data_IF_969086958325
#
_entry.id   IF_969086958325
#
_cell.length_a   1.000
_cell.length_b   1.000
_cell.length_c   1.000
_cell.angle_alpha   90.00
_cell.angle_beta   90.00
_cell.angle_gamma   90.00
#
_symmetry.space_group_name_H-M   'P 1'
#
loop_
_entity.id
_entity.type
_entity.pdbx_description
1 polymer ?
#
# COMPACT_ATOMS: atom_id res chain seq x y z
N UNK A 1 4.74 46.64 -28.51
CA UNK A 1 2.98 46.17 -28.58
C UNK A 1 2.06 46.39 -26.88
N UNK A 2 1.57 47.16 -27.47
CA UNK A 2 0.75 47.48 -26.27
C UNK A 2 -0.32 46.91 -25.51
N UNK A 3 -0.37 45.81 -25.10
CA UNK A 3 -1.45 44.97 -24.31
C UNK A 3 -2.18 45.49 -24.09
N UNK A 4 -2.25 46.45 -23.60
CA UNK A 4 -3.29 47.63 -22.65
C UNK A 4 -4.41 47.90 -23.53
N UNK A 5 -4.30 47.82 -24.89
CA UNK A 5 -5.41 48.15 -26.27
C UNK A 5 -5.86 46.89 -26.63
N UNK A 6 -5.98 45.75 -26.14
CA UNK A 6 -6.84 45.17 -26.62
C UNK A 6 -7.03 43.95 -25.67
N UNK A 7 -8.80 44.53 -24.70
CA UNK A 7 -9.13 43.69 -23.96
C UNK A 7 -9.62 42.14 -24.19
N UNK A 8 -9.95 42.33 -25.22
CA UNK A 8 -10.63 40.58 -26.46
C UNK A 8 -9.60 39.58 -26.22
N UNK A 9 -8.53 40.15 -26.56
CA UNK A 9 -7.32 39.56 -26.75
C UNK A 9 -6.71 38.47 -25.09
N UNK A 10 -6.63 39.45 -24.20
CA UNK A 10 -6.21 39.07 -23.34
C UNK A 10 -7.04 37.93 -22.70
N UNK A 11 -8.63 38.47 -22.60
CA UNK A 11 -9.63 37.80 -22.11
C UNK A 11 -9.48 36.44 -22.76
N UNK A 12 -9.43 36.59 -24.21
CA UNK A 12 -9.31 35.09 -24.84
C UNK A 12 -8.86 33.87 -24.57
N UNK A 13 -7.32 34.26 -23.95
CA UNK A 13 -6.05 33.69 -23.56
C UNK A 13 -6.24 33.17 -22.25
N UNK A 14 -6.28 34.57 -21.50
CA UNK A 14 -6.82 34.70 -19.78
C UNK A 14 -7.34 33.19 -19.56
N UNK A 15 -8.87 33.19 -20.12
CA UNK A 15 -10.15 32.19 -19.48
C UNK A 15 -9.13 30.50 -19.83
N UNK A 16 -8.98 29.99 -21.01
CA UNK A 16 -8.01 28.81 -21.34
C UNK A 16 -6.68 28.94 -20.81
N UNK A 17 -6.16 29.50 -20.12
CA UNK A 17 -5.24 29.42 -19.06
C UNK A 17 -5.25 29.43 -17.61
N UNK A 18 -6.11 29.90 -17.51
CA UNK A 18 -6.98 30.16 -15.70
C UNK A 18 -7.55 28.99 -15.89
N UNK A 19 -8.44 27.73 -17.24
CA UNK A 19 -8.82 26.54 -16.83
C UNK A 19 -8.03 25.50 -16.77
N UNK A 20 -6.98 25.81 -17.57
CA UNK A 20 -5.74 24.92 -17.18
C UNK A 20 -5.13 24.84 -15.51
N UNK A 21 -4.91 26.26 -15.04
CA UNK A 21 -4.34 26.64 -13.65
C UNK A 21 -5.29 25.62 -12.84
N UNK A 22 -6.42 26.07 -12.91
CA UNK A 22 -7.51 25.32 -12.36
C UNK A 22 -8.17 23.62 -12.09
N UNK A 23 -7.65 23.22 -13.64
CA UNK A 23 -8.01 21.60 -13.11
C UNK A 23 -6.36 21.40 -12.59
N UNK A 24 -5.13 22.16 -12.97
CA UNK A 24 -3.93 21.77 -12.70
C UNK A 24 -4.26 21.81 -10.64
N UNK A 25 -4.34 22.41 -10.00
CA UNK A 25 -5.06 23.02 -8.86
C UNK A 25 -5.69 21.83 -8.31
N UNK A 26 -6.75 21.72 -8.99
CA UNK A 26 -8.06 20.54 -7.81
C UNK A 26 -7.02 19.06 -8.26
N UNK A 27 -6.01 18.72 -9.27
CA UNK A 27 -5.62 17.61 -9.35
C UNK A 27 -4.43 17.66 -8.49
N UNK A 28 -3.68 18.39 -7.95
CA UNK A 28 -2.19 18.56 -7.27
C UNK A 28 -2.13 19.20 -6.08
N UNK A 29 -3.60 20.15 -5.68
CA UNK A 29 -3.51 20.78 -4.59
C UNK A 29 -3.83 19.80 -3.19
N UNK A 30 -4.69 18.52 -3.92
CA UNK A 30 -5.66 17.55 -2.86
C UNK A 30 -3.93 16.67 -1.78
N UNK A 31 -2.95 16.67 -2.82
CA UNK A 31 -1.70 15.77 -2.32
C UNK A 31 -0.92 16.76 -1.20
N UNK A 32 -0.99 17.90 -1.47
CA UNK A 32 -0.04 18.90 0.04
C UNK A 32 -0.94 18.51 0.96
N UNK A 33 -1.93 18.15 0.90
CA UNK A 33 -2.29 17.92 2.55
C UNK A 33 -2.42 16.26 2.84
N UNK A 34 -1.46 15.52 2.10
CA UNK A 34 -1.17 14.12 2.54
C UNK A 34 -0.21 14.15 3.72
N UNK A 35 -0.63 13.82 4.82
CA UNK A 35 0.31 13.22 5.72
C UNK A 35 1.44 12.18 5.80
N UNK A 36 2.90 11.96 5.29
CA UNK A 36 3.32 10.80 5.41
C UNK A 36 3.13 9.68 5.99
N UNK A 37 3.24 8.79 5.51
CA UNK A 37 2.93 7.26 6.14
C UNK A 37 4.06 6.94 7.07
N UNK A 38 3.48 6.55 8.21
CA UNK A 38 4.49 6.49 9.80
C UNK A 38 4.61 5.02 10.39
N UNK A 39 3.42 4.53 9.77
CA UNK A 39 3.35 2.79 10.33
C UNK A 39 3.70 2.34 9.55
N UNK A 40 4.73 1.06 10.07
CA UNK A 40 5.47 -0.16 9.53
C UNK A 40 3.74 -0.69 9.74
N UNK A 41 4.25 -2.00 9.26
CA UNK A 41 3.40 -3.25 8.42
C UNK A 41 3.91 -4.95 8.66
N UNK A 42 3.35 -5.65 9.24
CA UNK A 42 3.74 -6.90 9.69
C UNK A 42 2.07 -7.64 8.38
N UNK A 43 2.49 -8.24 7.64
CA UNK A 43 2.38 -9.50 6.64
C UNK A 43 3.27 -10.51 6.04
N UNK A 44 2.65 -11.38 5.61
CA UNK A 44 3.01 -12.98 5.32
C UNK A 44 2.63 -12.93 3.75
N UNK A 45 3.47 -14.00 3.75
CA UNK A 45 3.61 -14.89 2.14
C UNK A 45 4.16 -16.11 2.58
N UNK A 46 3.27 -17.33 1.64
CA UNK A 46 3.84 -18.42 1.11
C UNK A 46 4.03 -18.88 0.27
N UNK A 47 4.79 -20.13 0.26
CA UNK A 47 4.78 -20.94 -1.14
C UNK A 47 3.14 -21.81 -1.57
N UNK A 48 2.81 -22.24 -0.73
CA UNK A 48 1.12 -22.42 -0.63
C UNK A 48 -0.30 -21.73 -0.31
N UNK A 49 -1.44 -22.16 -0.95
CA UNK A 49 -2.46 -21.31 -0.65
C UNK A 49 -2.46 -21.30 1.41
N UNK A 50 -2.16 -22.63 1.62
CA UNK A 50 -2.67 -23.28 3.14
C UNK A 50 -1.94 -22.20 4.32
N UNK A 51 -1.29 -21.16 3.52
CA UNK A 51 -0.27 -20.54 4.30
C UNK A 51 -1.17 -19.51 4.98
N UNK A 52 -2.20 -19.14 4.31
CA UNK A 52 -2.73 -17.89 5.11
C UNK A 52 -3.60 -18.32 6.76
N UNK A 53 -3.55 -19.58 6.78
CA UNK A 53 -4.29 -19.97 8.20
C UNK A 53 -3.29 -20.47 9.32
N UNK A 54 -2.05 -20.21 9.23
CA UNK A 54 -0.68 -20.34 10.24
C UNK A 54 -1.11 -19.27 10.95
N UNK A 55 -1.37 -18.01 11.02
CA UNK A 55 -0.48 -16.93 11.44
C UNK A 55 -2.43 -16.03 11.43
N UNK A 56 -2.37 -15.27 12.44
CA UNK A 56 -4.02 -14.36 12.94
C UNK A 56 -3.40 -13.25 13.63
N UNK A 57 -4.07 -12.14 14.16
CA UNK A 57 -3.81 -10.94 14.90
C UNK A 57 -4.91 -10.96 15.82
N UNK A 58 -5.49 -11.24 16.74
CA UNK A 58 -6.21 -11.36 18.07
C UNK A 58 -5.47 -10.58 19.46
N UNK A 59 -6.67 -9.31 19.51
CA UNK A 59 -6.44 -9.15 20.90
C UNK A 59 -4.73 -8.09 20.76
N UNK A 60 -4.57 -7.50 19.46
CA UNK A 60 -3.33 -7.07 19.15
C UNK A 60 -2.41 -7.79 18.84
N UNK A 61 -1.93 -8.90 19.44
CA UNK A 61 -0.77 -10.00 18.97
C UNK A 61 -1.25 -10.78 17.86
N UNK A 62 -0.01 -11.20 17.51
CA UNK A 62 0.06 -12.79 16.68
C UNK A 62 -0.29 -13.66 17.31
N UNK A 63 -1.21 -14.43 16.79
CA UNK A 63 -1.23 -15.61 17.29
C UNK A 63 -1.21 -16.57 16.11
N UNK A 64 -0.63 -17.86 16.50
CA UNK A 64 0.09 -19.09 15.72
C UNK A 64 -1.62 -20.11 15.64
N UNK A 65 -2.22 -20.29 14.55
CA UNK A 65 -3.55 -21.07 14.91
C UNK A 65 -2.49 -22.68 14.87
N UNK A 66 -3.14 -24.01 15.45
CA UNK A 66 -2.46 -24.82 15.67
C UNK A 66 -3.48 -25.47 14.34
N UNK A 67 -2.48 -26.00 13.96
CA UNK A 67 -3.02 -26.85 12.50
C UNK A 67 -3.29 -28.51 12.90
N UNK A 68 -3.81 -28.80 12.93
CA UNK A 68 -4.52 -30.00 13.37
C UNK A 68 -4.04 -30.84 11.60
N UNK A 69 -2.46 -31.29 11.54
CA UNK A 69 -2.40 -32.02 10.51
C UNK A 69 -2.72 -33.39 10.31
N UNK A 70 -3.84 -33.94 9.41
CA UNK A 70 -3.75 -35.48 9.36
C UNK A 70 -2.39 -35.78 8.94
N UNK A 71 -2.29 -37.18 9.08
CA UNK A 71 -0.85 -37.98 9.08
C UNK A 71 -0.43 -37.93 8.06
N UNK A 72 -1.28 -38.01 6.92
CA UNK A 72 -0.99 -37.92 5.16
C UNK A 72 -1.03 -36.73 4.85
N UNK A 73 -1.24 -35.65 5.33
CA UNK A 73 -1.14 -34.48 4.56
C UNK A 73 -0.24 -34.12 3.86
N UNK A 74 -0.22 -33.31 2.48
CA UNK A 74 1.22 -32.79 1.58
C UNK A 74 1.27 -31.76 2.99
N UNK A 75 2.51 -31.59 3.07
CA UNK A 75 3.81 -31.05 3.66
C UNK A 75 3.00 -29.48 3.98
N UNK A 76 2.18 -29.11 4.71
CA UNK A 76 1.78 -27.33 4.24
C UNK A 76 2.48 -26.58 4.15
N UNK A 77 2.24 -25.72 3.16
CA UNK A 77 3.33 -24.07 2.45
C UNK A 77 4.15 -23.30 3.72
N UNK A 78 5.02 -23.36 4.06
CA UNK A 78 5.64 -22.35 4.90
C UNK A 78 5.63 -20.92 5.13
N UNK A 79 4.86 -20.69 5.60
CA UNK A 79 4.26 -18.76 6.18
C UNK A 79 5.32 -18.43 6.26
N UNK A 80 6.38 -17.82 5.67
CA UNK A 80 7.33 -16.67 5.82
C UNK A 80 6.41 -14.91 6.32
N UNK A 81 7.25 -14.44 7.32
CA UNK A 81 6.78 -13.25 7.73
C UNK A 81 7.77 -12.20 7.66
N UNK A 82 6.73 -11.02 7.04
CA UNK A 82 7.91 -9.95 7.01
C UNK A 82 7.08 -8.85 7.32
N UNK A 83 8.51 -7.74 7.89
CA UNK A 83 7.96 -6.10 8.81
C UNK A 83 8.33 -5.24 7.27
N UNK A 84 7.45 -4.52 6.89
CA UNK A 84 7.79 -3.30 6.03
C UNK A 84 7.87 -2.07 6.66
N UNK A 85 9.20 -1.24 6.60
CA UNK A 85 10.00 -0.50 7.30
C UNK A 85 9.44 0.75 6.17
N UNK A 86 8.23 2.11 6.73
CA UNK A 86 8.21 2.64 6.05
C UNK A 86 9.21 3.48 5.39
N UNK A 87 10.02 4.15 6.86
CA UNK A 87 11.25 4.75 6.65
C UNK A 87 12.40 4.36 5.23
N UNK A 88 13.09 2.85 5.05
CA UNK A 88 13.96 2.17 4.81
C UNK A 88 12.49 2.19 3.16
N UNK A 89 11.29 1.47 2.96
CA UNK A 89 10.96 1.12 1.82
C UNK A 89 11.19 0.22 1.86
N UNK A 90 11.66 -0.82 2.88
CA UNK A 90 12.20 -2.15 2.54
C UNK A 90 11.32 -3.53 3.46
N UNK A 91 11.34 -4.07 2.76
CA UNK A 91 10.85 -5.71 3.89
C UNK A 91 12.02 -6.64 4.35
N UNK A 92 11.81 -6.93 5.45
CA UNK A 92 12.75 -7.56 6.35
C UNK A 92 11.94 -8.74 6.69
N UNK A 93 12.43 -10.06 6.81
CA UNK A 93 12.06 -11.04 7.37
C UNK A 93 12.25 -11.24 8.64
N UNK A 94 11.25 -11.24 9.66
CA UNK A 94 10.92 -11.41 11.11
C UNK A 94 10.39 -12.81 11.36
N UNK A 95 10.97 -13.26 12.53
CA UNK A 95 10.52 -15.30 13.13
C UNK A 95 9.28 -14.31 13.85
N UNK A 96 8.41 -15.37 14.14
CA UNK A 96 7.39 -15.36 14.26
C UNK A 96 7.58 -15.25 16.26
N UNK A 97 8.49 -15.11 16.68
CA UNK A 97 8.86 -14.90 18.64
C UNK A 97 8.92 -13.63 18.20
N UNK A 98 9.51 -13.33 17.84
CA UNK A 98 9.56 -11.44 17.27
C UNK A 98 8.55 -10.50 17.18
N UNK A 99 7.49 -11.46 15.71
CA UNK A 99 6.29 -11.14 15.69
C UNK A 99 5.32 -10.52 16.97
N UNK A 100 5.55 -11.81 17.60
CA UNK A 100 4.73 -12.19 18.59
C UNK A 100 4.79 -10.74 19.62
N UNK A 101 6.02 -9.89 19.79
CA UNK A 101 6.17 -9.27 21.00
C UNK A 101 5.48 -7.80 20.22
N UNK A 102 5.42 -7.38 18.64
CA UNK A 102 4.70 -6.29 18.28
C UNK A 102 3.59 -6.26 19.13
N UNK A 103 3.15 -5.02 18.89
CA UNK A 103 1.62 -4.71 19.05
C UNK A 103 1.08 -4.56 17.85
N UNK A 104 -0.23 -4.96 17.06
CA UNK A 104 -0.39 -4.96 16.14
C UNK A 104 -2.25 -4.47 15.57
N UNK A 105 -2.01 -3.57 15.04
CA UNK A 105 -3.67 -3.05 14.38
C UNK A 105 -4.72 -4.14 13.20
N UNK A 106 -5.28 -4.97 13.48
CA UNK A 106 -5.62 -5.56 12.10
C UNK A 106 -6.12 -4.60 11.37
N UNK A 107 -6.34 -3.63 11.47
CA UNK A 107 -7.56 -2.70 10.48
C UNK A 107 -6.56 -2.59 9.20
N UNK A 108 -7.86 -2.60 8.50
CA UNK A 108 -7.02 -2.10 7.34
C UNK A 108 -6.58 -0.83 6.66
N UNK A 109 -6.81 0.14 7.59
CA UNK A 109 -6.44 1.69 7.16
C UNK A 109 -5.32 1.88 8.50
N UNK A 110 -4.31 2.29 8.59
CA UNK A 110 -3.82 2.65 9.89
C UNK A 110 -3.91 4.02 10.44
N UNK A 111 -3.32 4.39 12.09
CA UNK A 111 -4.06 5.39 12.30
C UNK A 111 -3.76 6.71 11.44
N UNK A 112 -2.51 6.57 10.34
CA UNK A 112 -2.09 7.84 9.78
C UNK A 112 -3.22 8.00 8.67
N UNK A 113 -4.17 6.79 8.36
CA UNK A 113 -5.55 6.50 7.55
C UNK A 113 -4.74 6.49 6.25
N UNK A 114 -4.13 5.46 6.28
CA UNK A 114 -2.69 4.77 4.91
C UNK A 114 -3.37 3.40 5.06
N UNK A 115 -3.68 2.42 3.54
CA UNK A 115 -3.98 1.63 3.47
C UNK A 115 -3.14 0.59 2.87
N UNK A 116 -3.10 -0.55 2.89
CA UNK A 116 -1.79 -1.05 2.03
C UNK A 116 -3.02 -1.99 0.87
N UNK A 117 -2.76 -0.88 -0.98
CA UNK A 117 -3.57 -1.52 -1.93
C UNK A 117 -2.50 -2.17 -3.06
N UNK A 118 -3.15 -3.14 -3.16
CA UNK A 118 -2.42 -4.51 -4.34
C UNK A 118 -3.34 -3.22 -5.63
N UNK A 119 -1.92 -3.08 -6.56
CA UNK A 119 -2.44 -2.21 -7.65
C UNK A 119 -3.52 -3.61 -8.61
N UNK A 120 -4.24 -2.95 -8.76
CA UNK A 120 -5.31 -3.72 -9.67
C UNK A 120 -5.18 -2.68 -11.03
N UNK A 121 -4.60 -2.78 -12.44
CA UNK A 121 -4.65 -2.12 -13.52
C UNK A 121 -5.30 -1.17 -13.94
N UNK A 122 -6.06 -0.55 -13.15
CA UNK A 122 -7.20 0.45 -13.41
C UNK A 122 -6.88 1.55 -12.41
N UNK A 123 -5.93 2.32 -12.90
CA UNK A 123 -5.77 4.15 -12.09
C UNK A 123 -6.52 5.21 -12.14
N UNK A 124 -7.21 5.78 -11.69
CA UNK A 124 -8.53 7.35 -11.75
C UNK A 124 -7.58 8.20 -12.46
N UNK A 125 -6.40 8.26 -12.70
CA UNK A 125 -6.07 9.43 -13.43
C UNK A 125 -5.03 9.15 -14.89
N UNK A 126 -5.47 10.02 -16.11
CA UNK A 126 -5.13 9.66 -17.13
C UNK A 126 -3.48 9.67 -17.76
N UNK A 127 -2.54 9.81 -16.53
CA UNK A 127 -1.06 9.98 -16.62
C UNK A 127 -0.65 8.86 -15.88
N UNK A 128 -1.35 8.10 -15.13
CA UNK A 128 -0.52 6.76 -14.35
C UNK A 128 0.03 5.92 -15.96
N UNK A 129 1.08 5.76 -15.47
CA UNK A 129 1.91 4.50 -16.02
C UNK A 129 1.60 3.56 -15.66
N UNK A 130 0.52 2.87 -16.61
CA UNK A 130 -0.18 1.34 -16.37
C UNK A 130 1.38 0.58 -16.51
N UNK A 131 1.31 0.32 -15.21
CA UNK A 131 2.57 -0.57 -14.44
C UNK A 131 1.30 -2.40 -14.15
N UNK A 132 1.31 -3.39 -15.24
CA UNK A 132 0.72 -3.99 -15.54
C UNK A 132 1.01 -5.48 -14.79
N UNK A 133 2.15 -4.99 -13.60
CA UNK A 133 3.01 -6.20 -12.66
C UNK A 133 2.02 -6.34 -11.47
N UNK A 134 1.30 -7.55 -11.51
CA UNK A 134 0.47 -8.10 -10.44
C UNK A 134 1.17 -8.26 -9.15
N UNK A 135 2.62 -7.93 -9.09
CA UNK A 135 3.20 -7.47 -7.80
C UNK A 135 3.24 -6.02 -7.40
N UNK A 136 2.75 -5.35 -7.97
CA UNK A 136 2.77 -3.83 -7.61
C UNK A 136 1.38 -3.63 -5.97
N UNK A 137 2.54 -2.80 -5.50
CA UNK A 137 1.48 -3.07 -3.79
C UNK A 137 2.10 -1.34 -3.97
N UNK A 138 0.67 -0.37 -3.27
CA UNK A 138 0.86 1.10 -3.56
C UNK A 138 0.17 1.47 -1.60
N UNK A 139 0.76 1.83 -0.94
CA UNK A 139 0.52 2.96 -0.04
C UNK A 139 -0.57 4.02 -0.11
N UNK A 140 -2.03 4.05 0.28
CA UNK A 140 -2.88 5.16 -0.91
C UNK A 140 -3.08 5.49 0.75
N UNK A 141 -3.45 7.01 0.72
CA UNK A 141 -4.70 7.55 1.61
C UNK A 141 -5.93 8.06 0.91
N UNK A 142 -6.80 9.02 1.25
CA UNK A 142 -7.37 9.93 0.54
C UNK A 142 -6.89 10.86 -0.05
N UNK A 143 -5.56 11.59 -0.11
CA UNK A 143 -5.02 12.20 -1.27
C UNK A 143 -4.00 12.24 -1.61
N UNK A 144 -2.94 10.68 -1.60
CA UNK A 144 -1.32 10.65 -1.95
C UNK A 144 -1.44 9.07 -2.21
N UNK A 145 -1.16 8.42 -3.11
CA UNK A 145 -0.62 6.98 -3.07
C UNK A 145 1.33 6.89 -3.69
N UNK A 146 1.00 6.15 -3.20
CA UNK A 146 2.70 6.23 -3.25
C UNK A 146 3.49 4.47 -3.68
N UNK A 147 3.67 4.19 -4.76
CA UNK A 147 4.96 2.79 -4.72
C UNK A 147 4.98 1.83 -3.81
N UNK A 148 5.19 0.95 -3.22
CA UNK A 148 5.80 -0.02 -2.68
C UNK A 148 6.24 -1.32 -3.24
N UNK A 149 7.08 -1.67 -2.78
CA UNK A 149 8.27 -2.89 -3.47
C UNK A 149 7.68 -4.27 -2.05
N UNK A 150 7.21 -4.99 -2.07
CA UNK A 150 6.93 -5.89 -1.06
C UNK A 150 8.05 -7.08 -1.52
N UNK A 151 8.29 -7.83 -0.27
CA UNK A 151 8.97 -9.01 -1.01
C UNK A 151 8.14 -10.27 -0.67
N UNK A 152 8.18 -10.87 -1.95
CA UNK A 152 6.77 -12.58 -2.28
C UNK A 152 7.98 -13.28 -2.65
N UNK A 153 7.54 -14.31 -2.26
CA UNK A 153 7.76 -15.93 -2.41
C UNK A 153 7.96 -16.09 -4.13
N UNK A 154 9.43 -16.29 -4.57
CA UNK A 154 9.35 -16.59 -5.41
C UNK A 154 8.54 -17.48 -6.50
N UNK A 155 8.54 -17.38 -7.67
CA UNK A 155 6.93 -18.07 -8.47
C UNK A 155 6.06 -17.55 -7.77
N UNK A 156 5.50 -16.77 -6.38
CA UNK A 156 4.01 -16.66 -6.02
C UNK A 156 3.61 -15.28 -5.70
N UNK A 157 3.64 -14.14 -6.52
CA UNK A 157 3.47 -13.45 -6.58
C UNK A 157 1.93 -12.45 -5.86
N UNK A 158 1.07 -13.67 -6.07
CA UNK A 158 0.04 -13.44 -6.07
C UNK A 158 -0.37 -13.76 -4.11
N UNK A 159 1.13 -14.70 -3.59
CA UNK A 159 0.53 -14.83 -2.27
C UNK A 159 1.23 -13.45 -1.31
N UNK A 160 -0.35 -12.96 -0.91
CA UNK A 160 0.34 -11.30 0.12
C UNK A 160 -0.91 -11.66 1.46
N UNK A 161 -0.76 -11.29 2.50
CA UNK A 161 -1.71 -11.44 3.29
C UNK A 161 -1.49 -10.23 4.43
N UNK A 162 -2.32 -9.48 4.33
CA UNK A 162 -1.58 -7.96 5.58
C UNK A 162 -2.19 -8.66 6.70
N UNK A 163 -1.57 -8.68 8.07
CA UNK A 163 -1.56 -9.23 9.43
C UNK A 163 -1.83 -7.94 10.15
N UNK A 164 -1.50 -6.50 9.89
CA UNK A 164 -1.62 -5.77 10.85
C UNK A 164 -0.38 -4.51 10.97
N UNK A 165 -1.01 -3.32 10.80
CA UNK A 165 0.02 -1.81 11.40
C UNK A 165 0.87 -2.58 13.06
N UNK A 166 2.35 -1.99 12.85
CA UNK A 166 2.93 -2.05 14.04
C UNK A 166 2.66 -0.17 15.22
N UNK A 167 1.73 -0.55 16.22
CA UNK A 167 1.68 0.73 16.59
C UNK A 167 2.62 0.59 17.80
N UNK A 168 3.61 1.65 17.76
CA UNK A 168 4.62 2.50 19.56
C UNK A 168 4.25 1.55 20.46
#
# INVERSE_FOLDING_TARGET
>A
MDWKRNPTLIIGIAIPVLMILFVAASIYLPAFFATPPRYNFLYLTGDSYDYQWQYRVSGGKLEEIPRNVAKNAIVPGRATLYLFDITKKESTTITAAEAKKLNLDPSGVAPDGYEVVRGNGGGFFPFDFRDNSYSTFYLRNRFAGQKITLKTSEGNYWNYEFLGWVLP
#
